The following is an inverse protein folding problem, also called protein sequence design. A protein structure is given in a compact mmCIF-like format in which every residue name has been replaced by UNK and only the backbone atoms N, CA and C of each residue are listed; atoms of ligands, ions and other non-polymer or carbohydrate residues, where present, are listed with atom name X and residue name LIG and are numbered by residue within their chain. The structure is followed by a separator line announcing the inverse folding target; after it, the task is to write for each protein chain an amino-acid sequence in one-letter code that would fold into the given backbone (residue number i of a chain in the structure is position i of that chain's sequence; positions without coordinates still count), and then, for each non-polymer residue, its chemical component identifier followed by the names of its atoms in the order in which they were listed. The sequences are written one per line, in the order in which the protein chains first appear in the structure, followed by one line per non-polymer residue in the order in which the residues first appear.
data_IF_059057394019
#
_entry.id   IF_059057394019
#
_cell.length_a   1.000
_cell.length_b   1.000
_cell.length_c   1.000
_cell.angle_alpha   90.00
_cell.angle_beta   90.00
_cell.angle_gamma   90.00
#
_symmetry.space_group_name_H-M   'P 1'
#
loop_
_entity.id
_entity.type
_entity.pdbx_description
1 polymer ?
#
# COMPACT_ATOMS: atom_id res chain seq x y z
N UNK A 1 -26.70 20.17 12.81
CA UNK A 1 -26.84 18.89 12.77
C UNK A 1 -26.78 18.21 14.08
N UNK A 2 -27.69 17.50 14.76
CA UNK A 2 -27.69 16.82 16.14
C UNK A 2 -26.80 16.10 16.03
N UNK A 3 -25.60 15.79 15.58
CA UNK A 3 -25.03 14.21 15.54
C UNK A 3 -24.58 13.62 17.05
N UNK A 4 -25.58 13.85 18.20
CA UNK A 4 -25.42 13.00 19.21
C UNK A 4 -26.58 11.60 19.08
N UNK A 5 -27.36 11.64 18.15
CA UNK A 5 -28.05 10.78 17.78
C UNK A 5 -27.75 10.00 16.99
N UNK A 6 -27.07 10.23 16.01
CA UNK A 6 -26.47 9.43 14.95
C UNK A 6 -25.59 8.24 15.19
N UNK A 7 -25.98 6.94 15.40
CA UNK A 7 -25.55 5.87 15.75
C UNK A 7 -24.07 5.94 15.18
N UNK A 8 -23.62 4.51 15.35
CA UNK A 8 -21.91 4.43 14.60
C UNK A 8 -22.32 3.69 13.18
N UNK A 9 -23.44 2.62 12.83
CA UNK A 9 -24.03 2.34 12.01
C UNK A 9 -24.35 3.15 11.03
N UNK A 10 -25.05 4.07 11.00
CA UNK A 10 -25.28 5.38 10.44
C UNK A 10 -24.45 5.82 9.52
N UNK A 11 -23.00 6.44 10.50
CA UNK A 11 -21.67 6.83 10.10
C UNK A 11 -21.03 5.72 9.15
N UNK A 12 -21.37 4.40 9.39
CA UNK A 12 -20.80 3.91 8.40
C UNK A 12 -21.43 3.75 7.23
N UNK A 13 -22.68 3.41 7.15
CA UNK A 13 -23.29 3.64 5.87
C UNK A 13 -22.94 4.84 4.91
N UNK A 14 -23.32 5.50 5.95
CA UNK A 14 -23.49 7.18 5.29
C UNK A 14 -21.32 7.36 4.89
N UNK A 15 -20.62 7.01 5.10
CA UNK A 15 -18.99 6.82 4.67
C UNK A 15 -18.82 5.74 3.68
N UNK A 16 -19.51 5.01 3.24
CA UNK A 16 -19.67 4.08 2.64
C UNK A 16 -20.78 4.59 0.75
N UNK A 17 -21.90 4.89 1.02
CA UNK A 17 -22.07 5.62 -0.06
C UNK A 17 -21.90 6.73 -0.36
N UNK A 18 -20.84 7.15 0.21
CA UNK A 18 -20.49 8.71 -0.26
C UNK A 18 -19.09 8.83 -0.97
N UNK A 19 -19.19 9.60 -2.23
CA UNK A 19 -18.79 9.75 -3.68
C UNK A 19 -16.99 10.46 -2.98
N UNK A 20 -16.22 9.37 -3.63
CA UNK A 20 -14.42 9.99 -3.31
C UNK A 20 -14.24 11.50 -4.46
N UNK A 21 -14.83 11.48 -5.67
CA UNK A 21 -14.29 12.39 -6.23
C UNK A 21 -14.60 13.81 -6.19
N UNK A 22 -14.80 13.91 -4.85
CA UNK A 22 -15.08 15.51 -4.12
C UNK A 22 -13.66 16.09 -3.62
N UNK A 23 -13.71 17.16 -4.27
CA UNK A 23 -12.26 17.48 -3.74
C UNK A 23 -11.30 17.79 -2.33
N UNK A 24 -10.88 17.64 -1.95
CA UNK A 24 -10.36 17.80 -0.12
C UNK A 24 -10.07 19.39 -0.04
N UNK A 25 -11.02 19.55 1.79
CA UNK A 25 -11.36 20.49 1.71
C UNK A 25 -9.99 21.57 2.05
N UNK A 26 -10.46 22.80 2.03
CA UNK A 26 -9.26 23.70 2.27
C UNK A 26 -8.10 23.16 3.61
N UNK A 27 -7.34 23.41 3.25
CA UNK A 27 -6.02 23.35 4.63
C UNK A 27 -6.07 24.46 5.47
N UNK A 28 -6.28 25.41 5.43
CA UNK A 28 -6.63 26.72 6.22
C UNK A 28 -7.64 26.31 7.39
N UNK A 29 -8.81 25.59 6.41
CA UNK A 29 -9.85 25.19 7.36
C UNK A 29 -9.62 23.74 8.43
N UNK A 30 -9.01 23.77 7.85
CA UNK A 30 -8.44 21.91 8.44
C UNK A 30 -7.92 22.03 9.78
N UNK A 31 -6.91 22.91 9.55
CA UNK A 31 -6.01 23.49 10.59
C UNK A 31 -6.83 24.84 11.56
N UNK A 32 -7.75 24.72 11.24
CA UNK A 32 -7.96 26.01 12.10
C UNK A 32 -9.15 25.63 13.64
N UNK A 33 -8.35 26.81 14.52
CA UNK A 33 -9.18 26.32 15.43
C UNK A 33 -9.37 24.89 16.46
N UNK A 34 -8.59 25.03 17.74
CA UNK A 34 -8.74 23.70 18.32
C UNK A 34 -9.31 24.07 20.00
N UNK A 35 -10.39 23.32 20.47
CA UNK A 35 -10.92 23.52 21.50
C UNK A 35 -10.92 21.91 22.48
N UNK A 36 -10.44 21.76 23.46
CA UNK A 36 -10.95 20.76 24.54
C UNK A 36 -12.38 20.34 24.64
N UNK A 37 -12.75 19.39 24.29
CA UNK A 37 -14.48 19.01 24.71
C UNK A 37 -14.73 19.24 26.26
N UNK A 38 -15.24 19.89 26.82
CA UNK A 38 -15.90 19.25 28.10
C UNK A 38 -16.65 18.58 28.18
N UNK A 39 -17.47 17.71 27.52
CA UNK A 39 -18.17 16.94 28.30
C UNK A 39 -18.44 15.68 27.38
N UNK A 40 -18.37 14.47 27.15
CA UNK A 40 -17.97 13.01 26.48
C UNK A 40 -19.38 13.00 25.37
N UNK A 41 -20.42 13.53 25.52
CA UNK A 41 -21.75 13.69 24.61
C UNK A 41 -21.42 14.96 23.37
N UNK A 42 -20.38 16.14 23.33
CA UNK A 42 -20.05 16.94 22.82
C UNK A 42 -19.00 16.03 22.08
N UNK A 43 -17.87 15.78 22.60
CA UNK A 43 -16.76 15.02 22.17
C UNK A 43 -17.36 13.70 21.18
N UNK A 44 -18.51 12.75 21.26
CA UNK A 44 -18.98 12.08 20.31
C UNK A 44 -19.32 12.45 19.33
N UNK A 45 -20.04 13.63 19.21
CA UNK A 45 -20.94 14.81 18.34
C UNK A 45 -19.67 15.36 17.61
N UNK A 46 -18.57 15.86 18.03
CA UNK A 46 -17.34 16.61 17.68
C UNK A 46 -16.78 15.16 16.77
N UNK A 47 -16.30 14.54 16.92
CA UNK A 47 -15.65 13.21 16.38
C UNK A 47 -16.36 12.76 15.13
N UNK A 48 -17.59 12.12 15.60
CA UNK A 48 -18.76 11.62 14.38
C UNK A 48 -18.49 13.22 13.12
N UNK A 49 -18.69 14.31 13.47
CA UNK A 49 -19.18 15.02 12.10
C UNK A 49 -17.61 15.80 11.66
N UNK A 50 -16.74 15.57 12.04
CA UNK A 50 -15.09 16.25 12.04
C UNK A 50 -15.11 14.84 11.18
N UNK A 51 -15.16 13.90 11.27
CA UNK A 51 -14.82 12.62 10.36
C UNK A 51 -15.30 12.46 9.43
N UNK A 52 -16.78 13.01 9.11
CA UNK A 52 -17.58 12.65 7.96
C UNK A 52 -16.83 14.07 7.57
N UNK A 53 -16.84 15.05 7.69
CA UNK A 53 -17.05 16.25 6.97
C UNK A 53 -15.46 16.49 6.23
N UNK A 54 -14.15 16.18 6.89
CA UNK A 54 -13.26 15.87 6.42
C UNK A 54 -12.07 14.71 6.06
N UNK A 55 -12.89 13.81 5.98
CA UNK A 55 -12.66 12.31 5.65
C UNK A 55 -11.94 11.95 4.13
N UNK A 56 -11.76 12.81 3.55
CA UNK A 56 -10.47 13.12 2.55
C UNK A 56 -9.42 13.89 3.11
N UNK A 57 -10.08 14.55 3.65
CA UNK A 57 -8.41 15.06 4.33
C UNK A 57 -7.51 14.21 5.33
N UNK A 58 -8.59 13.35 6.54
CA UNK A 58 -7.84 12.31 6.97
C UNK A 58 -7.34 11.24 6.14
N UNK A 59 -7.79 10.54 4.79
CA UNK A 59 -7.41 10.09 4.48
C UNK A 59 -6.17 10.07 3.25
N UNK A 60 -5.69 11.52 3.33
CA UNK A 60 -4.45 11.79 2.68
C UNK A 60 -3.46 12.06 4.04
N UNK A 61 -4.21 12.84 5.02
CA UNK A 61 -3.55 12.44 5.58
C UNK A 61 -2.88 11.14 6.61
N UNK A 62 -3.36 9.94 7.11
CA UNK A 62 -3.03 9.31 7.08
C UNK A 62 -2.12 8.20 5.93
N UNK A 63 -2.59 8.46 4.41
CA UNK A 63 -1.22 8.09 3.13
C UNK A 63 -0.28 9.00 3.50
N UNK A 64 -0.08 9.73 3.52
CA UNK A 64 1.12 10.82 3.86
C UNK A 64 1.51 10.62 5.07
N UNK A 65 1.32 9.89 5.98
CA UNK A 65 2.07 9.49 7.39
C UNK A 65 2.32 7.92 7.57
N UNK A 66 2.10 7.41 6.56
CA UNK A 66 2.23 5.86 5.57
C UNK A 66 3.55 6.02 4.54
N UNK A 67 3.48 6.79 4.00
CA UNK A 67 4.55 7.18 3.12
C UNK A 67 5.68 7.88 3.66
N UNK A 68 5.81 8.78 4.19
CA UNK A 68 6.71 9.34 5.47
C UNK A 68 7.38 7.97 6.52
N UNK A 69 6.60 7.09 6.68
CA UNK A 69 7.50 6.29 7.78
C UNK A 69 7.85 5.12 6.75
N UNK A 70 7.70 5.05 5.40
CA UNK A 70 8.20 3.89 4.42
C UNK A 70 9.05 5.06 4.05
N UNK A 71 9.24 6.22 3.23
CA UNK A 71 10.67 6.80 3.16
C UNK A 71 11.66 7.10 4.12
N UNK A 72 11.43 6.96 5.43
CA UNK A 72 12.37 7.12 6.30
C UNK A 72 13.20 5.50 6.22
N UNK A 73 12.37 4.68 5.81
CA UNK A 73 13.37 2.90 5.51
C UNK A 73 13.97 2.45 4.81
N UNK A 74 14.52 2.87 3.72
CA UNK A 74 14.93 2.57 2.32
C UNK A 74 15.35 1.32 2.16
N UNK A 75 15.72 0.47 3.09
CA UNK A 75 15.61 -1.04 3.55
C UNK A 75 14.23 -1.89 3.17
N UNK A 76 12.59 -1.14 3.76
CA UNK A 76 11.28 -1.71 3.23
C UNK A 76 11.16 -1.43 2.05
N UNK A 77 11.71 0.19 1.13
CA UNK A 77 11.57 -0.04 -0.24
C UNK A 77 12.06 -1.07 -0.89
N UNK A 78 13.36 -1.66 -0.67
CA UNK A 78 13.74 -2.55 -0.98
C UNK A 78 13.45 -4.02 -0.76
N UNK A 79 12.88 -3.99 0.25
CA UNK A 79 11.91 -5.23 0.33
C UNK A 79 10.84 -5.10 -0.14
N UNK A 80 9.71 -4.57 -0.63
CA UNK A 80 8.60 -4.57 -1.56
C UNK A 80 8.79 -4.25 -2.69
N UNK A 81 10.29 -3.90 -3.42
CA UNK A 81 10.51 -4.24 -4.52
C UNK A 81 10.45 -5.58 -4.72
N UNK A 82 11.62 -6.69 -4.01
CA UNK A 82 11.95 -7.33 -3.68
C UNK A 82 10.76 -8.82 -3.99
N UNK A 83 9.59 -8.08 -2.87
CA UNK A 83 8.12 -8.80 -2.85
C UNK A 83 7.47 -8.51 -4.22
N UNK A 84 7.40 -7.66 -4.92
CA UNK A 84 6.57 -7.07 -6.32
C UNK A 84 7.42 -7.79 -7.28
N UNK A 85 8.46 -8.10 -7.10
CA UNK A 85 9.14 -8.86 -8.18
C UNK A 85 9.24 -10.57 -7.88
N UNK A 86 9.34 -10.75 -7.12
CA UNK A 86 9.02 -12.55 -7.09
C UNK A 86 7.32 -12.60 -7.30
N UNK A 87 6.08 -11.76 -7.28
CA UNK A 87 5.01 -11.71 -7.56
C UNK A 87 4.93 -11.51 -8.87
N UNK A 88 5.76 -10.97 -9.07
CA UNK A 88 5.58 -10.58 -11.02
C UNK A 88 6.19 -11.96 -11.55
N UNK A 89 7.32 -12.47 -11.02
CA UNK A 89 8.02 -13.80 -11.63
C UNK A 89 7.22 -15.01 -12.00
N UNK A 90 5.59 -14.93 -10.93
CA UNK A 90 4.73 -15.99 -10.52
C UNK A 90 3.65 -15.96 -12.25
N UNK A 91 4.06 -14.37 -13.15
CA UNK A 91 3.10 -14.50 -14.03
C UNK A 91 3.82 -15.32 -15.26
N UNK A 92 3.75 -15.89 -15.70
CA UNK A 92 4.18 -16.77 -16.75
C UNK A 92 4.96 -15.87 -18.09
N UNK A 93 3.67 -14.71 -18.25
CA UNK A 93 4.28 -13.83 -19.28
C UNK A 93 5.01 -12.69 -19.19
N UNK A 94 5.52 -12.88 -17.66
CA UNK A 94 6.12 -11.35 -17.23
C UNK A 94 7.54 -12.27 -16.81
N UNK A 95 7.65 -13.55 -16.31
CA UNK A 95 8.91 -14.58 -15.95
C UNK A 95 9.55 -14.60 -17.51
N UNK A 96 8.86 -14.81 -18.86
CA UNK A 96 9.51 -15.00 -20.08
C UNK A 96 10.22 -13.76 -20.47
N UNK A 97 9.82 -12.71 -20.34
CA UNK A 97 9.98 -11.20 -21.34
C UNK A 97 11.60 -11.14 -19.86
N UNK A 98 11.24 -11.24 -18.96
CA UNK A 98 12.18 -11.16 -17.72
C UNK A 98 13.32 -11.72 -18.20
N UNK A 99 13.62 -12.79 -18.13
CA UNK A 99 14.42 -13.82 -18.35
C UNK A 99 15.73 -13.97 -19.67
N UNK A 100 14.47 -13.35 -20.74
CA UNK A 100 15.21 -12.91 -21.83
C UNK A 100 15.91 -11.60 -21.74
N UNK A 101 15.42 -10.74 -21.61
CA UNK A 101 16.08 -9.52 -21.21
C UNK A 101 17.53 -9.55 -20.05
N UNK A 102 16.86 -10.17 -19.09
CA UNK A 102 18.17 -10.97 -18.11
C UNK A 102 19.62 -11.28 -18.98
N UNK A 103 18.94 -12.38 -19.99
CA UNK A 103 20.27 -13.23 -20.59
C UNK A 103 20.81 -12.54 -21.57
N UNK A 104 19.81 -11.59 -22.30
CA UNK A 104 20.90 -10.52 -23.26
C UNK A 104 21.27 -9.63 -22.96
N UNK A 105 21.01 -9.14 -21.09
CA UNK A 105 22.25 -7.85 -20.65
C UNK A 105 23.56 -8.71 -20.47
N UNK A 106 23.41 -9.68 -19.68
CA UNK A 106 24.14 -10.80 -19.39
C UNK A 106 25.33 -11.33 -20.70
N UNK A 107 24.79 -11.41 -21.82
CA UNK A 107 25.47 -11.61 -22.92
C UNK A 107 26.30 -10.60 -23.08
N UNK A 108 25.83 -9.41 -23.08
CA UNK A 108 26.51 -8.21 -23.03
C UNK A 108 27.65 -7.92 -22.27
N UNK A 109 27.70 -8.58 -21.22
CA UNK A 109 28.73 -7.97 -19.95
C UNK A 109 29.70 -9.47 -19.80
N UNK A 110 29.12 -10.81 -20.20
CA UNK A 110 30.14 -11.47 -20.03
C UNK A 110 29.00 -13.31 -21.14
N UNK A 111 29.57 -13.08 -22.05
CA UNK A 111 29.10 -14.39 -22.68
C UNK A 111 29.40 -15.59 -22.54
N UNK A 112 30.44 -16.16 -21.43
CA UNK A 112 30.79 -17.42 -21.27
C UNK A 112 29.23 -17.80 -19.62
N UNK A 113 29.24 -16.64 -19.22
CA UNK A 113 27.89 -16.38 -18.20
C UNK A 113 26.42 -16.97 -18.75
N UNK A 114 25.86 -16.63 -19.71
CA UNK A 114 25.37 -16.15 -20.42
C UNK A 114 25.17 -17.66 -21.18
N UNK A 115 26.28 -18.51 -21.82
CA UNK A 115 26.33 -20.09 -21.63
C UNK A 115 25.62 -20.56 -20.79
N UNK A 116 26.30 -20.42 -19.71
CA UNK A 116 25.77 -21.38 -18.53
C UNK A 116 24.45 -21.22 -18.03
N UNK A 117 23.52 -20.10 -18.25
CA UNK A 117 22.00 -19.85 -17.70
C UNK A 117 21.46 -19.88 -18.95
N UNK A 118 21.65 -21.11 -20.06
CA UNK A 118 20.86 -21.92 -21.11
C UNK A 118 19.93 -22.76 -20.26
N UNK A 119 18.54 -22.72 -20.43
CA UNK A 119 17.81 -23.88 -20.04
C UNK A 119 17.91 -25.52 -20.88
N UNK A 120 17.72 -26.38 -19.56
CA UNK A 120 18.35 -27.39 -20.27
C UNK A 120 17.92 -27.74 -21.21
N UNK A 121 18.15 -28.04 -22.54
CA UNK A 121 18.01 -29.07 -23.57
C UNK A 121 16.84 -30.24 -23.46
N UNK A 122 15.72 -29.82 -23.38
CA UNK A 122 14.82 -31.05 -23.92
C UNK A 122 14.73 -31.44 -25.59
N UNK A 123 15.10 -32.57 -25.45
CA UNK A 123 15.09 -33.12 -26.92
C UNK A 123 13.55 -32.64 -27.58
N UNK A 124 13.33 -32.16 -28.46
CA UNK A 124 11.89 -31.71 -29.64
C UNK A 124 11.71 -33.43 -29.90
N UNK A 125 10.99 -33.85 -29.02
CA UNK A 125 9.96 -35.03 -29.43
C UNK A 125 8.81 -34.29 -30.42
N UNK A 126 9.04 -34.56 -31.90
CA UNK A 126 8.42 -34.03 -32.87
C UNK A 126 7.11 -35.21 -32.89
N UNK A 127 6.03 -34.26 -32.64
CA UNK A 127 4.50 -34.49 -32.66
C UNK A 127 4.14 -34.65 -31.15
N UNK A 128 4.64 -34.38 -30.27
CA UNK A 128 3.99 -34.39 -28.87
C UNK A 128 3.30 -33.00 -28.35
N UNK A 129 2.09 -33.05 -27.95
CA UNK A 129 1.89 -32.07 -27.68
C UNK A 129 2.61 -31.51 -25.94
N UNK A 130 3.33 -30.33 -25.97
CA UNK A 130 4.07 -30.23 -24.91
C UNK A 130 3.39 -29.70 -23.45
N UNK A 131 3.11 -30.71 -22.86
CA UNK A 131 1.89 -30.81 -21.80
C UNK A 131 3.24 -29.95 -20.63
N UNK A 132 2.41 -28.93 -20.46
CA UNK A 132 3.31 -27.95 -19.62
C UNK A 132 4.93 -27.37 -19.76
N UNK A 133 4.99 -26.46 -20.79
CA UNK A 133 6.28 -25.64 -20.75
C UNK A 133 6.86 -25.24 -19.64
N UNK A 134 7.53 -26.09 -18.87
CA UNK A 134 8.23 -25.18 -17.79
C UNK A 134 9.33 -24.36 -17.93
N UNK A 135 8.92 -23.05 -17.30
CA UNK A 135 9.02 -21.91 -17.52
C UNK A 135 10.76 -21.96 -16.80
N UNK A 136 11.88 -21.49 -17.40
CA UNK A 136 12.84 -21.19 -16.42
C UNK A 136 13.35 -19.62 -16.84
N UNK A 137 13.96 -19.62 -15.78
CA UNK A 137 14.35 -18.22 -15.24
C UNK A 137 15.86 -18.37 -15.52
N UNK A 138 16.59 -17.75 -16.48
CA UNK A 138 18.21 -17.81 -16.28
C UNK A 138 18.50 -19.51 -15.99
N UNK A 139 18.05 -20.53 -16.90
CA UNK A 139 18.09 -21.92 -16.33
C UNK A 139 18.01 -22.46 -15.46
N UNK A 140 17.35 -21.61 -14.26
CA UNK A 140 17.07 -22.14 -13.39
C UNK A 140 14.96 -22.52 -13.22
N UNK A 141 14.15 -23.73 -12.64
CA UNK A 141 13.08 -23.43 -12.96
C UNK A 141 12.47 -21.98 -11.93
N UNK A 142 11.48 -21.51 -12.51
CA UNK A 142 11.05 -20.38 -11.76
C UNK A 142 10.73 -20.23 -10.10
N UNK A 143 10.33 -21.23 -9.32
CA UNK A 143 9.98 -21.64 -8.33
C UNK A 143 11.60 -21.25 -7.37
N UNK A 144 12.62 -21.68 -7.56
CA UNK A 144 13.84 -21.18 -7.41
C UNK A 144 14.15 -19.71 -7.05
N UNK A 145 13.84 -18.89 -8.22
CA UNK A 145 13.94 -17.54 -8.23
C UNK A 145 12.78 -17.21 -7.31
N UNK A 146 11.66 -17.60 -7.75
CA UNK A 146 10.42 -17.00 -6.51
C UNK A 146 11.19 -17.63 -5.18
N UNK A 147 11.55 -18.71 -4.60
CA UNK A 147 11.56 -18.59 -3.76
C UNK A 147 12.44 -17.99 -2.69
N UNK A 148 14.02 -17.84 -3.44
CA UNK A 148 14.69 -17.25 -3.07
C UNK A 148 14.74 -15.41 -3.14
N UNK A 149 13.81 -14.82 -3.89
CA UNK A 149 13.46 -13.67 -3.90
C UNK A 149 12.66 -13.63 -2.16
N UNK A 150 11.67 -14.25 -2.72
CA UNK A 150 10.67 -14.33 -1.27
C UNK A 150 11.73 -14.37 0.35
N UNK A 151 12.40 -15.42 0.24
CA UNK A 151 13.03 -15.34 1.45
C UNK A 151 13.92 -14.14 1.53
N UNK A 152 14.83 -13.41 0.55
CA UNK A 152 15.46 -12.26 0.80
C UNK A 152 14.58 -11.15 1.34
N UNK A 153 13.35 -10.97 0.38
CA UNK A 153 12.08 -9.99 0.70
C UNK A 153 12.23 -10.40 2.10
N UNK A 154 11.57 -11.72 2.69
CA UNK A 154 11.14 -12.24 4.23
C UNK A 154 12.35 -11.68 5.61
N UNK A 155 13.72 -11.89 5.14
CA UNK A 155 14.48 -11.29 6.17
C UNK A 155 14.67 -10.20 5.61
N UNK A 156 14.92 -9.32 4.71
CA UNK A 156 14.61 -7.83 4.87
C UNK A 156 13.58 -7.21 5.27
N UNK A 157 12.48 -7.51 5.23
CA UNK A 157 11.03 -7.63 6.39
C UNK A 157 11.68 -7.22 7.54
N UNK A 158 11.95 -8.40 8.18
CA UNK A 158 12.69 -9.10 9.90
C UNK A 158 13.66 -7.85 9.62
N UNK A 159 14.80 -8.03 9.46
CA UNK A 159 15.85 -7.23 9.57
C UNK A 159 15.41 -6.08 9.89
N UNK A 160 14.94 -5.25 8.89
CA UNK A 160 14.49 -3.79 8.87
C UNK A 160 13.18 -3.26 9.63
N UNK A 161 12.79 -4.08 11.10
CA UNK A 161 11.47 -4.28 11.44
C UNK A 161 10.28 -3.65 10.45
N UNK A 162 10.36 -3.27 9.36
CA UNK A 162 9.73 -2.35 8.68
C UNK A 162 7.96 -2.99 8.58
N UNK A 163 7.20 -4.29 9.09
CA UNK A 163 6.11 -4.77 9.34
C UNK A 163 5.64 -3.60 10.48
N UNK A 164 6.64 -3.57 11.49
CA UNK A 164 6.23 -2.97 13.04
C UNK A 164 6.14 -1.49 12.34
N UNK A 165 7.37 -1.24 11.65
CA UNK A 165 7.14 0.57 11.45
C UNK A 165 6.00 0.81 10.47
N UNK A 166 5.53 -0.15 9.73
CA UNK A 166 4.22 0.18 8.88
C UNK A 166 3.24 0.35 9.78
N UNK A 167 3.27 -1.12 10.55
CA UNK A 167 1.79 -0.86 12.14
C UNK A 167 1.81 0.17 12.66
N UNK A 168 3.32 0.52 13.24
CA UNK A 168 3.49 2.02 13.85
C UNK A 168 2.90 3.17 13.13
N UNK A 169 3.47 3.66 11.70
CA UNK A 169 2.77 4.62 11.21
C UNK A 169 1.52 4.66 10.83
N UNK A 170 0.54 3.39 10.68
CA UNK A 170 -0.78 3.43 10.74
C UNK A 170 -1.49 3.47 12.16
N UNK A 171 -0.90 3.15 13.09
CA UNK A 171 -1.19 3.27 14.44
C UNK A 171 -0.89 5.06 14.36
N UNK A 172 0.07 5.56 14.12
CA UNK A 172 0.09 6.76 14.35
C UNK A 172 -0.89 7.99 13.40
N UNK A 173 -1.20 7.57 11.90
CA UNK A 173 -2.12 7.83 11.36
C UNK A 173 -3.67 7.73 12.16
N UNK A 174 -3.80 7.01 12.48
CA UNK A 174 -5.58 7.09 12.88
C UNK A 174 -5.30 7.45 14.43
N UNK A 175 -3.97 7.81 15.60
CA UNK A 175 -4.36 8.47 16.14
C UNK A 175 -4.32 9.75 16.08
N UNK A 176 -3.26 10.21 15.15
CA UNK A 176 -3.52 11.35 14.67
C UNK A 176 -5.11 12.01 14.45
N UNK A 177 -5.80 11.34 13.26
CA UNK A 177 -7.29 11.49 12.86
C UNK A 177 -8.08 11.55 13.77
N UNK A 178 -7.98 10.34 15.30
CA UNK A 178 -8.87 10.74 16.25
C UNK A 178 -8.66 12.01 17.29
N UNK A 179 -7.36 11.99 17.33
CA UNK A 179 -7.08 13.42 18.31
C UNK A 179 -7.40 14.49 17.28
N UNK A 180 -7.12 14.94 16.31
CA UNK A 180 -7.50 15.81 15.40
C UNK A 180 -8.98 15.94 15.36
N UNK A 181 -9.64 15.40 14.94
CA UNK A 181 -11.28 15.39 14.72
C UNK A 181 -11.77 15.42 16.33
N UNK A 182 -11.30 15.03 17.41
CA UNK A 182 -11.34 15.17 18.71
C UNK A 182 -11.19 16.77 19.33
N UNK A 183 -10.20 17.76 18.76
CA UNK A 183 -9.95 18.57 19.39
C UNK A 183 -10.31 19.69 17.91
N UNK A 184 -10.71 19.40 17.38
CA UNK A 184 -10.85 20.55 15.82
C UNK A 184 -12.48 21.10 16.44
N UNK A 185 -12.64 22.13 16.63
CA UNK A 185 -13.93 22.78 16.72
C UNK A 185 -14.43 22.80 15.63
N UNK A 186 -16.37 22.34 16.04
CA UNK A 186 -17.17 22.32 14.31
C UNK A 186 -17.37 24.06 14.39
N UNK A 187 -16.97 24.35 13.33
CA UNK A 187 -16.86 25.98 12.92
C UNK A 187 -18.38 25.95 12.34
N UNK A 188 -19.05 26.80 12.50
CA UNK A 188 -20.31 27.29 12.32
C UNK A 188 -20.97 27.19 11.05
N UNK A 189 -19.45 27.54 9.50
CA UNK A 189 -19.89 27.32 8.49
C UNK A 189 -20.66 25.99 7.91
N UNK A 190 -20.38 24.59 8.85
CA UNK A 190 -21.37 23.07 8.91
C UNK A 190 -22.40 23.67 8.82
N UNK A 191 -23.35 25.15 9.19
CA UNK A 191 -24.45 25.37 8.48
C UNK A 191 -25.51 25.53 7.36
N UNK A 192 -24.47 26.06 6.37
CA UNK A 192 -24.73 26.39 5.17
C UNK A 192 -23.92 25.64 4.04
N UNK A 193 -23.62 24.26 4.70
CA UNK A 193 -23.24 23.09 3.39
C UNK A 193 -23.76 21.77 3.35
N UNK A 194 -24.81 21.85 3.50
CA UNK A 194 -26.22 21.10 3.04
C UNK A 194 -26.59 21.45 1.43
N UNK A 195 -25.46 22.05 0.62
CA UNK A 195 -26.12 21.60 -0.48
C UNK A 195 -25.62 20.89 -1.84
#
# INVERSE_FOLDING_TARGET
MDWSNVTAEDLIEALREVDWSSPPRPLSEFFSRFTVPRTVSKWDSRLKCNLYYYRTNYFIMIVFILGMGFLRRPLAIVAALMTALSIACLNDSFAGIFSEKVTRTVRQFSPHLAAKMRPPLRPVIRGRPSAKRAIYICGQPRWVFVLVFSIVSFILWFVSCALLTVLLAFAIGLLATIAHASFRLMGSSTHGALF
#
